data_IF_072132509023
#
_entry.id   IF_072132509023
#
_cell.length_a   1.000
_cell.length_b   1.000
_cell.length_c   1.000
_cell.angle_alpha   90.00
_cell.angle_beta   90.00
_cell.angle_gamma   90.00
#
_symmetry.space_group_name_H-M   'P 1'
#
loop_
_entity.id
_entity.type
_entity.pdbx_description
1 polymer ?
#
# COMPACT_ATOMS: atom_id res chain seq x y z
N UNK A 1 25.48 -20.42 13.48
CA UNK A 1 24.37 -19.64 13.43
C UNK A 1 24.99 -18.18 14.16
N UNK A 2 25.80 -18.39 14.88
CA UNK A 2 26.51 -16.72 15.63
C UNK A 2 27.27 -16.09 14.80
N UNK A 3 28.43 -17.02 13.50
CA UNK A 3 28.80 -16.53 12.82
C UNK A 3 28.33 -16.02 11.74
N UNK A 4 27.59 -16.43 11.00
CA UNK A 4 26.30 -15.64 10.02
C UNK A 4 26.29 -14.49 10.31
N UNK A 5 25.01 -14.60 11.49
CA UNK A 5 24.13 -13.67 11.85
C UNK A 5 25.14 -12.03 12.29
N UNK A 6 26.39 -12.58 13.01
CA UNK A 6 27.76 -11.49 12.97
C UNK A 6 28.05 -10.80 11.39
N UNK A 7 28.03 -11.76 10.69
CA UNK A 7 28.47 -11.07 9.50
C UNK A 7 26.94 -10.38 8.81
N UNK A 8 26.08 -11.13 8.74
CA UNK A 8 24.83 -9.86 8.30
C UNK A 8 24.76 -8.95 8.89
N UNK A 9 24.73 -8.98 10.24
CA UNK A 9 24.98 -7.53 10.84
C UNK A 9 25.85 -6.38 10.88
N UNK A 10 27.21 -7.11 10.10
CA UNK A 10 28.18 -5.90 9.78
C UNK A 10 28.00 -5.39 8.50
N UNK A 11 27.57 -6.09 7.68
CA UNK A 11 27.37 -5.95 5.98
C UNK A 11 26.54 -3.78 6.30
N UNK A 12 25.59 -4.15 7.04
CA UNK A 12 24.93 -2.84 7.20
C UNK A 12 23.28 -2.54 6.49
N UNK A 13 23.26 -3.56 5.16
CA UNK A 13 22.32 -4.15 4.81
C UNK A 13 21.11 -4.16 5.78
N UNK A 14 21.06 -4.99 6.63
CA UNK A 14 20.27 -5.21 7.58
C UNK A 14 19.91 -4.29 8.85
N UNK A 15 20.85 -3.18 9.01
CA UNK A 15 21.28 -2.45 10.03
C UNK A 15 20.34 -1.29 9.61
N UNK A 16 20.55 -0.79 8.36
CA UNK A 16 19.74 0.88 7.38
C UNK A 16 18.25 0.48 7.27
N UNK A 17 17.53 0.98 7.03
CA UNK A 17 16.40 1.25 6.72
C UNK A 17 15.82 1.08 5.21
N UNK A 18 16.46 -0.25 4.90
CA UNK A 18 16.95 -0.78 3.19
C UNK A 18 15.69 -1.52 2.75
N UNK A 19 15.54 -2.50 4.04
CA UNK A 19 14.16 -3.03 3.94
C UNK A 19 12.62 -2.24 3.86
N UNK A 20 12.80 -1.32 4.62
CA UNK A 20 11.36 -0.26 4.45
C UNK A 20 11.64 0.43 2.94
N UNK A 21 12.70 0.92 2.26
CA UNK A 21 12.95 1.52 1.36
C UNK A 21 12.66 0.44 -0.19
N UNK A 22 13.34 -0.80 0.29
CA UNK A 22 12.75 -1.53 -1.22
C UNK A 22 11.31 -1.67 -0.96
N UNK A 23 10.36 -1.79 0.12
CA UNK A 23 9.02 -2.31 0.33
C UNK A 23 8.58 -1.32 -0.32
N UNK A 24 8.55 0.17 -0.04
CA UNK A 24 8.01 1.39 -0.77
C UNK A 24 7.93 1.23 -2.14
N UNK A 25 9.28 1.51 -2.59
CA UNK A 25 10.17 0.86 -4.42
C UNK A 25 9.21 -0.12 -5.05
N UNK A 26 8.78 -1.37 -4.22
CA UNK A 26 8.15 -2.36 -5.03
C UNK A 26 6.50 -1.77 -5.20
N UNK A 27 6.13 -1.03 -4.18
CA UNK A 27 4.90 -0.93 -3.71
C UNK A 27 4.49 0.35 -5.27
N UNK A 28 5.51 1.14 -5.07
CA UNK A 28 5.63 2.39 -6.08
C UNK A 28 5.11 1.89 -7.36
N UNK A 29 6.16 0.44 -7.76
CA UNK A 29 6.46 -0.27 -9.37
C UNK A 29 5.15 -0.97 -9.64
N UNK A 30 4.59 -1.55 -8.50
CA UNK A 30 3.26 -2.19 -8.34
C UNK A 30 2.42 -1.24 -8.99
N UNK A 31 1.62 -0.52 -8.48
CA UNK A 31 0.59 0.72 -8.61
C UNK A 31 1.11 1.37 -9.62
N UNK A 32 2.20 2.01 -10.12
CA UNK A 32 2.39 2.15 -11.56
C UNK A 32 1.88 1.33 -12.75
N UNK A 33 2.74 -0.03 -12.76
CA UNK A 33 2.83 -0.70 -13.57
C UNK A 33 0.94 -1.27 -13.65
N UNK A 34 0.02 -1.58 -12.86
CA UNK A 34 -0.91 -2.06 -12.99
C UNK A 34 -2.15 -0.49 -13.25
N UNK A 35 -1.37 0.34 -13.02
CA UNK A 35 -3.14 1.69 -13.14
C UNK A 35 -2.28 1.81 -14.57
N UNK A 36 -1.19 1.87 -15.35
CA UNK A 36 -0.41 1.97 -16.58
C UNK A 36 -2.13 0.65 -17.70
N UNK A 37 -2.16 -0.61 -16.84
CA UNK A 37 -2.76 -1.06 -17.63
C UNK A 37 -4.00 -1.05 -17.99
N UNK A 38 -4.88 -0.24 -16.77
CA UNK A 38 -6.24 0.30 -16.61
C UNK A 38 -6.71 1.32 -17.65
N UNK A 39 -5.53 1.72 -18.80
CA UNK A 39 -5.76 2.34 -19.57
C UNK A 39 -6.12 1.56 -21.18
N UNK A 40 -6.23 0.71 -21.37
CA UNK A 40 -6.21 -0.49 -21.98
C UNK A 40 -7.68 -1.64 -22.17
N UNK A 41 -8.36 -1.45 -23.32
CA UNK A 41 -10.04 -1.77 -23.29
C UNK A 41 -9.79 -3.36 -22.69
N UNK A 42 -8.95 -4.27 -23.10
CA UNK A 42 -8.55 -5.53 -22.60
C UNK A 42 -8.41 -5.68 -21.66
N UNK A 43 -7.67 -4.86 -20.40
CA UNK A 43 -8.04 -4.87 -18.98
C UNK A 43 -9.46 -4.81 -18.36
N UNK A 44 -9.98 -3.42 -19.28
CA UNK A 44 -11.27 -3.04 -18.64
C UNK A 44 -12.23 -4.25 -18.86
N UNK A 45 -12.03 -5.24 -19.48
CA UNK A 45 -12.74 -6.64 -19.98
C UNK A 45 -12.41 -7.86 -18.87
N UNK A 46 -10.95 -7.59 -18.76
CA UNK A 46 -10.53 -8.75 -17.72
C UNK A 46 -10.46 -8.16 -15.91
N UNK A 47 -11.37 -6.90 -15.61
CA UNK A 47 -11.63 -6.57 -14.55
C UNK A 47 -12.96 -6.77 -14.39
N UNK A 48 -13.92 -7.41 -15.22
CA UNK A 48 -15.46 -7.95 -14.99
C UNK A 48 -15.75 -8.68 -14.12
N UNK A 49 -15.03 -9.68 -13.84
CA UNK A 49 -15.24 -10.81 -12.54
C UNK A 49 -15.24 -10.26 -11.37
N UNK A 50 -13.78 -9.54 -11.17
CA UNK A 50 -13.10 -8.84 -10.11
C UNK A 50 -14.03 -8.47 -9.41
N UNK A 51 -14.93 -6.86 -10.27
CA UNK A 51 -15.72 -5.78 -9.92
C UNK A 51 -17.28 -6.36 -10.02
N UNK A 52 -17.85 -7.27 -10.54
CA UNK A 52 -19.26 -7.69 -10.46
C UNK A 52 -19.54 -8.72 -9.25
N UNK A 53 -18.58 -8.90 -9.13
CA UNK A 53 -18.20 -9.94 -7.45
C UNK A 53 -17.81 -9.25 -6.47
N UNK A 54 -16.90 -8.06 -6.39
CA UNK A 54 -16.48 -7.42 -5.70
C UNK A 54 -17.53 -6.81 -4.30
N UNK A 55 -17.77 -7.10 -2.79
CA UNK A 55 -18.51 -6.58 -2.45
C UNK A 55 -18.34 -4.94 -1.79
N UNK A 56 -17.14 -4.60 -2.25
CA UNK A 56 -16.87 -3.16 -1.84
C UNK A 56 -16.29 -2.64 -3.35
N UNK A 57 -16.48 -3.01 -4.56
CA UNK A 57 -16.67 -2.23 -5.87
C UNK A 57 -17.53 -2.55 -6.23
N UNK A 58 -18.69 -3.18 -6.75
CA UNK A 58 -19.37 -3.34 -7.63
C UNK A 58 -20.43 -2.34 -7.92
N UNK A 59 -20.39 -1.16 -6.94
CA UNK A 59 -21.05 -0.08 -7.85
C UNK A 59 -20.28 1.23 -8.74
N UNK A 60 -18.97 0.21 -9.12
CA UNK A 60 -18.31 1.01 -9.83
C UNK A 60 -18.52 0.81 -11.34
N UNK A 61 -19.14 -0.09 -11.82
CA UNK A 61 -20.15 -0.42 -12.80
C UNK A 61 -21.11 0.16 -13.09
N UNK A 62 -22.01 0.63 -12.44
CA UNK A 62 -23.69 1.31 -12.62
C UNK A 62 -22.86 3.14 -12.58
N UNK A 63 -22.04 3.17 -12.15
CA UNK A 63 -21.17 4.50 -12.51
C UNK A 63 -20.73 5.21 -13.15
N UNK A 64 -19.79 4.05 -13.13
CA UNK A 64 -18.59 4.97 -15.02
C UNK A 64 -18.69 3.77 -16.09
N UNK A 65 -19.58 3.17 -15.68
CA UNK A 65 -19.86 1.45 -17.14
C UNK A 65 -18.07 1.12 -16.67
N UNK A 66 -18.01 0.24 -17.89
CA UNK A 66 -16.75 -0.96 -18.15
C UNK A 66 -15.19 -0.29 -17.84
N UNK A 67 -15.86 0.31 -19.14
CA UNK A 67 -14.09 1.35 -19.52
C UNK A 67 -14.29 2.45 -18.67
N UNK A 68 -14.71 3.08 -17.97
CA UNK A 68 -14.55 4.06 -17.11
C UNK A 68 -14.07 3.87 -15.72
N UNK A 69 -14.42 2.36 -15.08
CA UNK A 69 -14.17 2.05 -13.75
C UNK A 69 -12.69 1.60 -14.21
N UNK A 70 -12.43 0.92 -15.07
CA UNK A 70 -11.32 0.63 -15.50
C UNK A 70 -10.48 1.88 -15.30
N UNK A 71 -10.70 2.64 -16.31
CA UNK A 71 -10.02 4.58 -15.98
C UNK A 71 -10.21 5.13 -14.31
N UNK A 72 -11.27 5.04 -14.04
CA UNK A 72 -10.98 5.31 -12.55
C UNK A 72 -9.99 4.82 -11.47
N UNK A 73 -9.98 3.47 -11.82
CA UNK A 73 -8.76 2.84 -11.14
C UNK A 73 -7.70 2.92 -11.46
N UNK A 74 -7.47 3.06 -12.97
CA UNK A 74 -6.08 3.60 -13.07
C UNK A 74 -5.52 4.75 -12.58
N UNK A 75 -6.58 5.76 -12.41
CA UNK A 75 -6.14 6.79 -11.92
C UNK A 75 -5.76 6.97 -10.82
N UNK A 76 -7.09 6.52 -9.73
CA UNK A 76 -6.84 6.13 -8.33
C UNK A 76 -5.10 5.30 -7.71
N UNK A 77 -4.99 4.15 -8.68
CA UNK A 77 -3.54 3.46 -8.81
C UNK A 77 -2.53 4.47 -8.63
N UNK A 78 -2.36 5.50 -9.82
CA UNK A 78 -1.72 6.20 -10.50
C UNK A 78 -1.15 7.12 -9.32
N UNK A 79 -2.38 7.57 -8.56
CA UNK A 79 -2.24 8.66 -7.20
C UNK A 79 -1.84 8.45 -6.36
N UNK A 80 -1.93 7.15 -5.75
CA UNK A 80 -1.42 6.17 -4.60
C UNK A 80 -0.15 5.70 -4.91
N UNK A 81 0.40 5.30 -5.99
CA UNK A 81 1.86 5.27 -6.22
C UNK A 81 2.48 6.33 -6.55
N UNK A 82 1.92 7.47 -6.97
CA UNK A 82 2.83 8.97 -6.71
C UNK A 82 3.00 9.30 -5.46
N UNK A 83 1.89 9.26 -4.28
CA UNK A 83 2.21 9.45 -2.79
C UNK A 83 3.08 8.61 -2.26
N UNK A 84 3.04 7.07 -2.58
CA UNK A 84 4.08 6.38 -2.07
C UNK A 84 5.66 7.01 -2.93
N UNK A 85 5.41 7.37 -3.63
CA UNK A 85 7.24 7.91 -4.13
C UNK A 85 7.16 8.88 -3.74
N UNK A 86 6.22 10.07 -3.89
CA UNK A 86 6.86 11.63 -2.63
C UNK A 86 7.51 11.12 -1.17
N UNK A 87 6.51 10.03 -0.64
CA UNK A 87 6.96 10.01 1.19
C UNK A 87 8.32 9.43 1.07
N UNK A 88 9.21 8.98 -0.46
CA UNK A 88 10.49 9.10 0.03
C UNK A 88 10.90 9.99 1.03
N UNK A 89 10.39 11.61 0.22
CA UNK A 89 11.00 12.57 0.70
C UNK A 89 10.17 13.72 2.04
N UNK A 90 8.78 13.29 1.71
CA UNK A 90 7.70 13.51 2.69
C UNK A 90 6.81 12.23 3.51
N UNK A 91 7.19 12.28 4.50
CA UNK A 91 6.15 11.06 5.13
C UNK A 91 5.16 11.20 5.41
N UNK A 92 4.86 12.57 5.27
CA UNK A 92 3.23 12.94 5.30
C UNK A 92 2.42 12.61 4.08
N UNK A 93 2.95 12.53 2.64
CA UNK A 93 2.48 12.42 1.93
C UNK A 93 2.52 10.77 1.53
N UNK A 94 3.96 10.10 2.32
CA UNK A 94 3.73 8.81 2.46
C UNK A 94 3.05 7.67 3.33
N UNK A 95 2.39 8.56 4.06
CA UNK A 95 1.36 8.38 5.14
C UNK A 95 0.04 8.28 4.25
N UNK A 96 -0.43 9.32 3.25
CA UNK A 96 -1.93 9.01 2.59
C UNK A 96 -1.35 7.80 1.14
N UNK A 97 -0.23 8.08 1.08
CA UNK A 97 -0.47 6.47 -0.20
C UNK A 97 0.04 5.54 0.45
N UNK A 98 0.07 4.99 1.57
CA UNK A 98 0.06 3.92 2.39
C UNK A 98 -1.31 3.18 3.00
N UNK A 99 -2.56 4.52 3.51
CA UNK A 99 -3.74 4.87 3.13
C UNK A 99 -4.38 4.18 1.99
N UNK A 100 -3.96 4.89 0.82
CA UNK A 100 -4.84 4.22 0.08
C UNK A 100 -4.16 2.75 -0.65
N UNK A 101 -3.00 2.77 -0.70
CA UNK A 101 -3.02 1.39 -0.63
C UNK A 101 -3.32 -0.03 0.01
N UNK A 102 -3.45 0.46 1.05
CA UNK A 102 -3.77 -0.44 2.15
C UNK A 102 -5.55 -0.14 1.79
N UNK A 103 -6.38 0.92 1.64
CA UNK A 103 -7.60 0.53 1.28
C UNK A 103 -8.25 -0.22 -0.06
N UNK A 104 -6.57 -0.17 -1.18
CA UNK A 104 -7.00 -0.95 -2.24
C UNK A 104 -6.94 -2.44 -2.20
N UNK A 105 -5.99 -2.67 -1.59
CA UNK A 105 -5.86 -4.45 -0.81
C UNK A 105 -6.28 -4.80 0.02
N UNK A 106 -7.19 -3.82 1.19
CA UNK A 106 -8.28 -4.76 1.91
C UNK A 106 -9.40 -4.49 0.65
N UNK A 107 -9.82 -3.94 -0.54
CA UNK A 107 -11.19 -4.20 -1.63
C UNK A 107 -10.55 -5.63 -2.22
N UNK A 108 -9.11 -5.62 -2.88
CA UNK A 108 -9.21 -6.51 -3.61
C UNK A 108 -9.41 -7.93 -2.67
N UNK A 109 -8.26 -8.02 -1.43
CA UNK A 109 -8.42 -8.80 -0.97
C UNK A 109 -10.07 -9.72 -0.48
N UNK A 110 -11.12 -9.07 0.17
CA UNK A 110 -12.21 -9.20 0.16
C UNK A 110 -13.03 -9.64 -0.81
N UNK A 111 -12.51 -9.61 -2.22
CA UNK A 111 -12.77 -10.17 -3.52
C UNK A 111 -12.92 -12.06 -3.44
N UNK A 112 -11.92 -12.22 -3.01
CA UNK A 112 -11.40 -13.96 -2.94
C UNK A 112 -12.88 -14.54 -2.65
N UNK A 113 -13.30 -14.50 -1.76
CA UNK A 113 -14.14 -15.69 -1.03
C UNK A 113 -15.77 -15.32 -2.59
N UNK A 114 -15.70 -14.78 -2.85
CA UNK A 114 -16.87 -13.87 -3.94
C UNK A 114 -16.25 -14.38 -5.31
N UNK A 115 -15.04 -15.09 -5.76
CA UNK A 115 -14.39 -15.10 -7.07
C UNK A 115 -15.23 -16.10 -7.93
N UNK A 116 -15.98 -16.10 -9.22
CA UNK A 116 -16.91 -17.02 -9.12
C UNK A 116 -15.71 -18.24 -9.61
N UNK A 117 -15.91 -19.38 -9.62
CA UNK A 117 -14.83 -20.53 -9.81
C UNK A 117 -13.80 -20.80 -9.21
N UNK A 118 -13.61 -19.70 -8.00
CA UNK A 118 -12.43 -19.61 -7.46
C UNK A 118 -11.98 -20.74 -6.77
N UNK A 119 -12.74 -21.70 -6.37
CA UNK A 119 -11.89 -22.94 -5.87
C UNK A 119 -11.96 -24.24 -7.07
N UNK A 120 -11.73 -25.47 -6.93
CA UNK A 120 -11.08 -26.55 -7.28
C UNK A 120 -12.90 -27.47 -7.12
N UNK A 121 -13.56 -27.85 -7.97
CA UNK A 121 -14.73 -28.29 -8.69
C UNK A 121 -14.79 -29.59 -7.51
N UNK A 122 -13.59 -30.10 -7.21
CA UNK A 122 -13.22 -31.61 -7.14
C UNK A 122 -12.95 -31.62 -5.49
N UNK A 123 -11.61 -30.95 -5.03
CA UNK A 123 -11.14 -30.94 -4.02
C UNK A 123 -11.56 -29.41 -3.17
N UNK A 124 -12.51 -28.47 -3.15
CA UNK A 124 -12.63 -27.75 -2.88
C UNK A 124 -11.95 -26.68 -2.25
N UNK A 125 -12.50 -26.29 -1.42
CA UNK A 125 -12.12 -25.15 -0.51
C UNK A 125 -10.53 -26.10 0.24
N UNK A 126 -9.05 -25.25 0.38
CA UNK A 126 -8.64 -24.78 -0.26
C UNK A 126 -7.67 -24.72 -1.07
N UNK A 127 -7.99 -25.61 -2.14
CA UNK A 127 -8.09 -25.72 -3.54
C UNK A 127 -7.95 -24.59 -4.28
N UNK A 128 -7.45 -23.66 -4.61
CA UNK A 128 -7.54 -22.59 -5.50
C UNK A 128 -7.65 -22.67 -6.93
N UNK A 129 -8.64 -22.21 -7.62
CA UNK A 129 -9.06 -22.20 -9.33
C UNK A 129 -9.06 -20.91 -9.88
N UNK A 130 -8.87 -20.88 -11.12
CA UNK A 130 -9.67 -19.36 -11.55
C UNK A 130 -8.74 -18.56 -11.67
N UNK A 131 -9.37 -17.24 -10.96
CA UNK A 131 -8.40 -15.91 -10.25
C UNK A 131 -7.75 -15.67 -9.12
N UNK A 132 -8.35 -16.95 -8.09
CA UNK A 132 -7.91 -17.00 -6.90
C UNK A 132 -6.27 -16.82 -6.19
N UNK A 133 -6.00 -17.46 -7.34
CA UNK A 133 -4.48 -17.46 -7.30
C UNK A 133 -3.62 -15.82 -7.59
N UNK A 134 -3.91 -15.49 -8.85
CA UNK A 134 -3.68 -14.42 -8.39
C UNK A 134 -3.98 -13.04 -7.95
N UNK A 135 -4.98 -13.26 -7.17
CA UNK A 135 -5.55 -11.96 -6.12
C UNK A 135 -5.08 -12.92 -4.55
N UNK A 136 -4.24 -13.76 -4.37
CA UNK A 136 -3.87 -14.17 -3.15
C UNK A 136 -2.86 -13.66 -2.72
N UNK A 137 -1.93 -13.16 -3.62
CA UNK A 137 -0.74 -12.70 -3.84
C UNK A 137 -1.11 -10.60 -2.65
N UNK A 138 -2.12 -10.46 -2.82
CA UNK A 138 -2.75 -9.19 -2.38
C UNK A 138 -2.74 -9.09 -0.84
N UNK A 139 -2.41 -9.83 -0.26
CA UNK A 139 -2.45 -10.06 1.36
C UNK A 139 -1.25 -9.83 1.36
N UNK A 140 -0.29 -10.35 0.72
CA UNK A 140 1.37 -9.92 1.10
C UNK A 140 1.31 -8.27 0.95
N UNK A 141 0.52 -7.91 -0.30
CA UNK A 141 0.26 -6.39 -0.73
C UNK A 141 0.00 -5.76 0.27
N UNK A 142 -0.68 -6.53 1.08
CA UNK A 142 -1.50 -5.57 2.14
C UNK A 142 -0.86 -5.49 3.30
N UNK A 143 0.26 -6.70 3.57
CA UNK A 143 0.56 -6.82 5.03
C UNK A 143 1.61 -5.28 4.31
N UNK A 144 2.53 -5.19 3.45
CA UNK A 144 3.53 -4.31 3.20
C UNK A 144 2.73 -3.11 3.06
N UNK A 145 1.86 -2.75 2.58
CA UNK A 145 1.10 -1.35 2.64
C UNK A 145 0.78 -1.02 4.16
N UNK A 146 0.53 -2.05 5.29
CA UNK A 146 -0.25 -1.81 6.60
C UNK A 146 1.56 -1.49 7.31
N UNK A 147 2.41 -2.28 7.22
CA UNK A 147 3.62 -2.35 7.31
C UNK A 147 4.24 -0.49 6.95
N UNK A 148 4.31 -0.82 5.70
CA UNK A 148 4.75 1.35 5.38
C UNK A 148 4.10 2.42 6.02
N UNK A 149 2.35 2.13 6.41
CA UNK A 149 1.89 3.22 6.75
C UNK A 149 1.95 3.09 8.34
N UNK A 150 2.29 2.00 9.07
CA UNK A 150 3.06 2.34 10.15
C UNK A 150 4.45 2.65 10.27
N UNK A 151 5.25 2.48 9.35
CA UNK A 151 6.56 3.03 9.55
C UNK A 151 6.55 4.55 9.42
N UNK A 152 5.76 5.38 8.20
CA UNK A 152 5.11 6.24 8.40
C UNK A 152 4.97 7.41 9.16
N UNK A 153 3.88 6.59 9.31
CA UNK A 153 3.18 7.33 10.90
C UNK A 153 3.99 7.72 11.93
N UNK A 154 4.84 6.49 12.56
CA UNK A 154 5.82 6.73 13.59
C UNK A 154 6.89 7.70 13.60
N UNK A 155 7.52 7.88 12.14
CA UNK A 155 8.10 8.72 11.73
C UNK A 155 7.79 10.41 11.81
N UNK A 156 6.42 10.37 11.14
CA UNK A 156 6.03 11.38 11.21
C UNK A 156 5.80 12.12 12.77
N UNK A 157 5.05 11.11 13.86
CA UNK A 157 5.20 11.55 14.99
C UNK A 157 6.53 11.77 16.15
N UNK A 158 6.99 11.07 15.98
CA UNK A 158 8.71 11.47 16.55
C UNK A 158 9.05 12.54 16.28
N UNK A 159 8.94 13.65 14.69
CA UNK A 159 9.16 14.65 13.72
C UNK A 159 8.40 15.68 14.88
N UNK A 160 7.52 15.77 15.05
CA UNK A 160 6.35 16.14 15.61
C UNK A 160 6.82 16.20 17.40
N UNK A 161 7.28 15.35 17.89
CA UNK A 161 7.41 15.51 18.96
C UNK A 161 9.15 16.67 19.59
N UNK A 162 10.10 16.20 18.23
CA UNK A 162 11.31 16.91 18.77
C UNK A 162 11.26 18.37 18.46
N UNK A 163 10.18 18.48 17.75
CA UNK A 163 9.92 19.82 17.01
C UNK A 163 9.12 20.86 18.30
N UNK A 164 8.27 19.84 19.18
CA UNK A 164 7.44 20.98 20.44
C UNK A 164 8.98 20.70 21.70
N UNK A 165 9.54 19.62 21.48
CA UNK A 165 10.77 19.84 22.71
C UNK A 165 11.38 21.18 22.53
N UNK A 166 12.02 21.20 21.47
CA UNK A 166 12.97 22.54 20.91
C UNK A 166 12.19 23.67 21.12
N UNK A 167 10.75 23.96 21.29
CA UNK A 167 10.81 25.46 21.34
C UNK A 167 10.15 25.62 22.70
N UNK A 168 10.27 24.63 24.33
CA UNK A 168 10.27 24.94 25.17
C UNK A 168 11.08 25.66 25.82
N UNK A 169 12.29 25.06 25.48
CA UNK A 169 13.26 25.71 26.07
C UNK A 169 13.51 28.00 25.84
N UNK A 170 13.39 27.91 24.88
CA UNK A 170 13.41 29.24 24.19
C UNK A 170 12.11 30.20 24.91
N UNK A 171 11.27 29.37 25.26
CA UNK A 171 10.08 30.57 26.62
C UNK A 171 10.62 30.63 27.67
N UNK A 172 11.04 29.41 28.22
CA UNK A 172 11.54 29.87 29.57
C UNK A 172 12.60 30.88 29.50
N UNK A 173 13.89 31.06 28.64
CA UNK A 173 14.85 32.28 29.00
C UNK A 173 13.90 33.77 28.65
N UNK A 174 13.16 33.46 27.76
CA UNK A 174 12.30 34.69 27.67
C UNK A 174 11.67 35.26 29.15
N UNK A 175 11.58 34.34 29.84
CA UNK A 175 10.35 34.81 30.93
C UNK A 175 11.07 35.23 32.01
N UNK A 176 12.99 34.90 31.59
CA UNK A 176 13.65 35.08 32.77
C UNK A 176 14.49 36.25 32.65
N UNK A 177 14.46 36.94 31.30
CA UNK A 177 14.55 38.09 31.36
C UNK A 177 13.80 39.13 31.54
N UNK A 178 12.93 39.27 31.79
CA UNK A 178 11.48 40.07 32.24
C UNK A 178 11.54 40.43 33.60
N UNK A 179 12.48 39.97 34.46
CA UNK A 179 12.64 39.58 36.29
C UNK A 179 13.64 40.37 36.32
#
# INVERSE_FOLDING_TARGET
>A
MNRLVNVLSRTGLLTRDIDYHLIRAAMVIIFVSFGYQKWFAYEAEVLIPYISHGPLIFWLYPVFGIQGASWFLGVSEWLIGALLFLGFWDKRLGVLGALGSTGTFIMTVTIIPFMPNGWDPVAGFPAMAGNVPFLIKDVVLLAASIYLLKQDVTRVALSARHGTAALQPRQRESVQIEL
#
